data_IF_681997646495
#
_entry.id   IF_681997646495
#
_cell.length_a   1.000
_cell.length_b   1.000
_cell.length_c   1.000
_cell.angle_alpha   90.00
_cell.angle_beta   90.00
_cell.angle_gamma   90.00
#
_symmetry.space_group_name_H-M   'P 1'
#
loop_
_entity.id
_entity.type
_entity.pdbx_description
1 polymer ?
#
# COMPACT_ATOMS: atom_id res chain seq x y z
N UNK A 1 11.41 -13.47 -14.59
CA UNK A 1 12.73 -12.78 -13.82
C UNK A 1 12.15 -12.47 -12.27
N UNK A 2 13.67 -12.71 -11.65
CA UNK A 2 13.53 -12.78 -9.78
C UNK A 2 14.17 -11.09 -10.08
N UNK A 3 13.37 -10.04 -9.22
CA UNK A 3 12.82 -8.58 -8.33
C UNK A 3 14.55 -8.52 -8.06
N UNK A 4 15.25 -8.87 -7.31
CA UNK A 4 16.66 -9.27 -6.80
C UNK A 4 17.76 -9.06 -8.25
N UNK A 5 17.69 -9.84 -9.61
CA UNK A 5 18.28 -9.67 -10.67
C UNK A 5 18.38 -8.30 -11.30
N UNK A 6 17.05 -7.75 -11.17
CA UNK A 6 17.15 -6.62 -12.28
C UNK A 6 17.79 -5.40 -11.33
N UNK A 7 17.51 -5.61 -9.55
CA UNK A 7 18.80 -4.63 -8.88
C UNK A 7 20.02 -5.07 -9.02
N UNK A 8 20.21 -6.00 -9.71
CA UNK A 8 21.56 -6.31 -9.88
C UNK A 8 21.94 -5.38 -11.59
N UNK A 9 21.61 -5.88 -11.85
CA UNK A 9 22.01 -5.34 -13.57
C UNK A 9 21.79 -3.82 -13.65
N UNK A 10 21.01 -3.35 -12.93
CA UNK A 10 20.95 -1.90 -12.88
C UNK A 10 22.21 -1.26 -11.75
N UNK A 11 22.46 -1.68 -10.95
CA UNK A 11 23.80 -1.84 -9.81
C UNK A 11 24.65 -2.02 -11.36
N UNK A 12 25.12 -2.42 -12.28
CA UNK A 12 26.44 -2.66 -12.72
C UNK A 12 26.11 -1.85 -13.51
N UNK A 13 24.93 -1.04 -14.56
CA UNK A 13 24.71 0.20 -14.80
C UNK A 13 25.40 1.40 -14.46
N UNK A 14 24.67 1.67 -12.93
CA UNK A 14 24.74 2.46 -12.13
C UNK A 14 25.54 3.09 -12.45
N UNK A 15 27.21 3.44 -12.01
CA UNK A 15 28.25 4.06 -12.56
C UNK A 15 28.55 5.03 -13.83
N UNK A 16 27.65 4.78 -14.69
CA UNK A 16 27.54 5.17 -16.34
C UNK A 16 25.93 6.41 -16.39
N UNK A 17 25.03 6.14 -15.34
CA UNK A 17 24.07 6.78 -15.44
C UNK A 17 23.31 7.59 -14.82
N UNK A 18 23.18 8.93 -14.89
CA UNK A 18 22.66 10.27 -14.42
C UNK A 18 21.33 9.79 -12.77
N UNK A 19 21.18 10.41 -11.98
CA UNK A 19 20.34 10.19 -11.03
C UNK A 19 18.24 9.63 -11.70
N UNK A 20 18.75 10.86 -12.44
CA UNK A 20 17.23 10.67 -13.32
C UNK A 20 16.99 9.74 -13.85
N UNK A 21 17.89 9.13 -15.01
CA UNK A 21 17.53 7.41 -15.22
C UNK A 21 17.85 6.76 -14.95
N UNK A 22 18.22 6.60 -13.76
CA UNK A 22 18.05 5.48 -12.82
C UNK A 22 17.10 5.61 -11.93
N UNK A 23 16.47 6.32 -11.87
CA UNK A 23 15.17 6.53 -10.75
C UNK A 23 14.45 5.80 -11.99
N UNK A 24 14.17 6.67 -13.22
CA UNK A 24 13.41 6.19 -14.09
C UNK A 24 13.66 4.55 -14.35
N UNK A 25 14.65 4.17 -14.44
CA UNK A 25 14.94 2.77 -14.83
C UNK A 25 14.62 1.77 -13.29
N UNK A 26 14.39 2.27 -11.96
CA UNK A 26 14.28 1.54 -10.71
C UNK A 26 12.41 1.50 -10.66
N UNK A 27 11.93 3.21 -11.28
CA UNK A 27 10.26 3.02 -11.40
C UNK A 27 9.84 1.84 -12.12
N UNK A 28 10.60 2.14 -13.84
CA UNK A 28 10.16 1.17 -14.73
C UNK A 28 10.35 -0.49 -14.48
N UNK A 29 11.38 -0.56 -13.87
CA UNK A 29 11.51 -2.38 -13.66
C UNK A 29 11.47 -2.97 -12.03
N UNK A 30 11.82 -1.99 -11.24
CA UNK A 30 11.63 -2.24 -9.61
C UNK A 30 10.28 -1.84 -8.77
N UNK A 31 9.69 -0.74 -9.09
CA UNK A 31 8.47 -0.21 -8.42
C UNK A 31 7.38 -0.62 -8.96
N UNK A 32 7.03 -1.17 -10.39
CA UNK A 32 5.91 -1.23 -11.18
C UNK A 32 5.74 -2.95 -11.17
N UNK A 33 6.81 -3.84 -10.64
CA UNK A 33 6.62 -5.14 -9.89
C UNK A 33 6.46 -5.23 -8.71
N UNK A 34 6.88 -4.30 -8.08
CA UNK A 34 6.72 -4.51 -6.66
C UNK A 34 5.00 -4.17 -6.61
N UNK A 35 4.04 -3.41 -7.43
CA UNK A 35 3.12 -2.46 -7.50
C UNK A 35 2.27 -3.15 -8.17
N UNK A 36 2.99 -4.49 -8.73
CA UNK A 36 1.76 -5.05 -9.48
C UNK A 36 0.84 -5.97 -8.76
N UNK A 37 -0.04 -6.38 -8.88
CA UNK A 37 -1.28 -6.97 -7.80
C UNK A 37 -1.06 -6.48 -7.06
N UNK A 38 -0.37 -5.96 -6.04
CA UNK A 38 0.23 -6.10 -4.58
C UNK A 38 -0.81 -5.96 -3.93
N UNK A 39 -2.31 -5.73 -4.14
CA UNK A 39 -3.40 -6.01 -2.86
C UNK A 39 -3.80 -7.31 -2.60
N UNK A 40 -3.23 -8.06 -3.46
CA UNK A 40 -3.25 -9.55 -2.98
C UNK A 40 -2.46 -10.11 -1.90
N UNK A 41 -1.29 -9.40 -1.94
CA UNK A 41 -0.22 -9.37 -0.66
C UNK A 41 -0.95 -9.41 0.66
N UNK A 42 -2.18 -8.52 0.67
CA UNK A 42 -3.00 -7.97 2.19
C UNK A 42 -2.21 -9.60 2.74
N UNK A 43 -2.09 -8.89 4.10
CA UNK A 43 -2.08 -10.14 5.49
C UNK A 43 -1.29 -11.25 5.12
N UNK A 44 0.00 -11.25 4.43
CA UNK A 44 0.63 -11.88 4.42
C UNK A 44 1.94 -12.02 5.25
N UNK A 45 2.79 -13.34 5.37
CA UNK A 45 3.86 -13.54 6.80
C UNK A 45 4.20 -12.02 6.07
N UNK A 46 4.98 -11.60 8.21
CA UNK A 46 6.19 -10.63 7.64
C UNK A 46 7.35 -11.03 7.04
N UNK A 47 8.01 -12.41 6.94
CA UNK A 47 8.97 -12.94 6.55
C UNK A 47 8.85 -12.59 5.36
N UNK A 48 7.86 -12.87 4.10
CA UNK A 48 7.55 -12.24 3.34
C UNK A 48 7.61 -10.69 2.51
N UNK A 49 6.83 -10.01 3.24
CA UNK A 49 6.72 -8.72 3.50
C UNK A 49 8.44 -8.35 3.82
N UNK A 50 8.85 -8.65 4.67
CA UNK A 50 10.41 -7.99 4.97
C UNK A 50 11.48 -8.11 3.35
N UNK A 51 11.03 -9.56 3.06
CA UNK A 51 11.95 -10.03 1.61
C UNK A 51 11.42 -8.71 0.47
N UNK A 52 10.28 -8.63 0.22
CA UNK A 52 9.66 -7.29 -0.61
C UNK A 52 10.41 -5.56 0.17
N UNK A 53 10.38 -5.73 1.00
CA UNK A 53 10.82 -4.54 1.17
C UNK A 53 12.66 -4.43 1.49
N UNK A 54 13.36 -5.82 1.59
CA UNK A 54 14.77 -5.58 1.05
C UNK A 54 14.65 -5.37 -0.26
N UNK A 55 14.29 -5.62 -1.09
CA UNK A 55 14.28 -5.22 -2.46
C UNK A 55 13.83 -4.16 -2.55
N UNK A 56 13.07 -3.71 -1.87
CA UNK A 56 12.89 -1.69 -2.21
C UNK A 56 14.24 -1.28 -1.52
N UNK A 57 14.29 -1.43 -0.45
CA UNK A 57 15.95 -1.06 0.25
C UNK A 57 16.90 -0.45 -0.69
N UNK A 58 16.81 -1.90 -0.95
CA UNK A 58 18.52 -2.46 -2.42
C UNK A 58 17.93 -0.83 -3.17
N UNK A 59 16.43 -1.08 -3.80
CA UNK A 59 16.24 0.01 -5.22
C UNK A 59 16.60 1.49 -4.65
N UNK A 60 16.36 1.73 -3.44
CA UNK A 60 16.71 3.56 -2.51
C UNK A 60 18.35 3.44 -2.85
N UNK A 61 18.91 2.64 -2.17
CA UNK A 61 19.82 2.76 -2.07
C UNK A 61 21.11 2.96 -3.66
N UNK A 62 20.60 1.67 -4.16
CA UNK A 62 20.79 2.00 -5.43
C UNK A 62 20.29 3.24 -6.39
N UNK A 63 19.45 4.04 -5.64
CA UNK A 63 19.52 5.07 -6.35
C UNK A 63 20.22 6.50 -5.45
N UNK A 64 20.19 6.66 -4.32
CA UNK A 64 20.99 7.72 -3.78
C UNK A 64 22.44 6.95 -3.24
N UNK A 65 22.63 5.95 -3.45
CA UNK A 65 24.51 5.63 -3.38
C UNK A 65 24.73 5.22 -1.65
N UNK A 66 23.87 5.40 -0.96
CA UNK A 66 23.84 5.18 0.46
C UNK A 66 24.16 3.96 0.61
N UNK A 67 25.61 4.13 2.02
CA UNK A 67 26.13 2.90 2.23
C UNK A 67 25.42 1.94 2.88
N UNK A 68 25.67 0.76 2.58
CA UNK A 68 24.62 0.17 3.33
C UNK A 68 24.55 -0.16 4.70
N UNK A 69 25.53 0.25 5.34
CA UNK A 69 25.51 0.09 7.10
C UNK A 69 24.42 1.77 7.66
N UNK A 70 24.32 2.43 7.03
CA UNK A 70 23.77 3.60 7.01
C UNK A 70 22.06 3.75 7.00
N UNK A 71 21.46 3.87 7.73
CA UNK A 71 19.71 3.31 8.31
C UNK A 71 19.28 4.15 6.83
N UNK A 72 18.33 3.15 6.53
CA UNK A 72 17.53 3.63 5.47
C UNK A 72 16.05 4.15 5.51
N UNK A 73 15.54 4.24 6.74
CA UNK A 73 14.58 5.73 6.67
C UNK A 73 14.60 7.07 6.93
N UNK A 74 15.86 7.30 7.17
CA UNK A 74 15.96 8.99 6.36
C UNK A 74 15.98 8.90 5.32
N UNK A 75 16.25 8.20 4.40
CA UNK A 75 16.46 7.78 3.06
C UNK A 75 15.26 7.68 2.83
N UNK A 76 14.75 6.58 2.79
CA UNK A 76 13.02 6.80 2.55
C UNK A 76 12.06 7.87 2.99
N UNK A 77 12.52 8.57 3.79
CA UNK A 77 11.59 9.82 4.40
C UNK A 77 12.27 10.49 3.59
N UNK A 78 13.55 11.05 2.82
CA UNK A 78 13.86 12.30 1.86
C UNK A 78 13.46 11.93 0.64
N UNK A 79 13.20 10.75 -0.11
CA UNK A 79 12.36 10.41 -1.17
C UNK A 79 10.87 10.40 -0.56
N UNK A 80 10.27 10.39 0.34
CA UNK A 80 9.09 10.21 0.31
C UNK A 80 8.08 9.29 -0.44
N UNK A 81 9.36 7.52 -0.13
CA UNK A 81 9.15 6.42 -0.34
C UNK A 81 8.50 5.96 0.89
N UNK A 82 6.65 5.22 0.35
CA UNK A 82 5.74 4.20 1.36
C UNK A 82 6.89 2.87 1.45
N UNK A 83 6.85 2.21 2.34
CA UNK A 83 7.45 0.87 2.86
C UNK A 83 6.13 0.33 2.06
N UNK A 84 7.11 -1.02 2.04
CA UNK A 84 5.94 -2.07 0.87
C UNK A 84 4.50 -2.33 1.52
N UNK A 85 4.73 -2.54 3.10
CA UNK A 85 3.29 -2.59 3.60
C UNK A 85 2.49 -1.66 3.67
N UNK A 86 2.73 -0.70 3.44
CA UNK A 86 1.59 0.48 3.89
C UNK A 86 1.51 0.65 2.57
N UNK A 87 2.00 0.30 1.16
CA UNK A 87 1.54 0.14 -0.10
C UNK A 87 0.60 -0.25 -0.68
N UNK A 88 0.59 -1.96 0.09
CA UNK A 88 -0.23 -2.62 -0.28
C UNK A 88 -1.86 -2.06 0.55
N UNK A 89 -1.34 -1.48 1.81
CA UNK A 89 -2.58 -0.76 2.61
C UNK A 89 -3.09 0.13 1.31
N UNK A 90 -2.17 1.10 0.67
CA UNK A 90 -2.84 1.81 0.10
C UNK A 90 -4.10 1.58 -1.19
N UNK A 91 -3.02 0.16 -1.81
CA UNK A 91 -3.77 -0.16 -3.16
C UNK A 91 -5.14 -0.52 -2.51
N UNK A 92 -4.87 -1.68 -1.65
CA UNK A 92 -6.38 -2.42 -0.90
C UNK A 92 -7.47 -0.89 -0.51
N UNK A 93 -7.02 -0.01 0.36
CA UNK A 93 -8.20 1.09 0.91
C UNK A 93 -8.13 1.90 -1.07
N UNK A 94 -7.58 1.92 -2.10
CA UNK A 94 -7.67 2.75 -3.21
C UNK A 94 -8.84 1.99 -3.68
N UNK A 95 -8.67 0.44 -4.07
CA UNK A 95 -9.58 -0.05 -4.68
C UNK A 95 -11.04 -0.44 -4.12
N UNK A 96 -11.10 -0.44 -1.95
CA UNK A 96 -12.49 0.31 -1.70
C UNK A 96 -13.22 1.21 -1.67
N UNK A 97 -12.10 2.40 -1.75
CA UNK A 97 -12.71 4.16 -2.42
C UNK A 97 -13.72 3.59 -3.85
N UNK A 98 -12.93 3.07 -4.83
CA UNK A 98 -13.74 2.64 -6.41
C UNK A 98 -14.83 1.72 -6.38
N UNK A 99 -14.68 0.37 -5.23
CA UNK A 99 -15.86 0.10 -5.15
C UNK A 99 -17.09 0.65 -4.61
N UNK A 100 -17.06 1.72 -3.58
CA UNK A 100 -18.13 2.09 -2.92
C UNK A 100 -18.74 3.11 -3.84
N UNK A 101 -17.76 3.91 -4.56
CA UNK A 101 -18.23 4.94 -5.49
C UNK A 101 -18.40 3.93 -7.08
N UNK A 102 -18.58 3.23 -6.76
CA UNK A 102 -19.40 2.21 -8.47
C UNK A 102 -18.11 2.31 -9.73
N UNK A 103 -16.93 2.80 -9.91
CA UNK A 103 -16.08 3.00 -10.47
C UNK A 103 -15.10 1.56 -10.71
N UNK A 104 -15.55 0.61 -9.33
CA UNK A 104 -15.08 -0.66 -9.58
C UNK A 104 -16.06 -1.66 -10.37
N UNK A 105 -15.50 -2.83 -10.70
CA UNK A 105 -16.47 -3.91 -11.13
C UNK A 105 -17.13 -4.39 -10.15
N UNK A 106 -18.53 -4.49 -10.70
CA UNK A 106 -20.10 -5.20 -9.58
C UNK A 106 -19.23 -5.68 -8.26
N UNK A 107 -18.75 -7.18 -9.13
CA UNK A 107 -18.13 -8.32 -7.55
C UNK A 107 -17.45 -7.56 -6.79
N UNK A 108 -16.84 -6.75 -6.86
CA UNK A 108 -16.38 -5.72 -5.82
C UNK A 108 -16.65 -5.39 -5.07
N UNK A 109 -17.92 -4.59 -5.54
CA UNK A 109 -18.82 -3.73 -4.67
C UNK A 109 -19.51 -5.06 -4.28
N UNK A 110 -20.08 -5.97 -4.39
CA UNK A 110 -20.98 -6.78 -3.77
C UNK A 110 -20.00 -8.11 -2.88
N UNK A 111 -18.53 -7.64 -2.56
CA UNK A 111 -18.49 -8.08 -1.40
C UNK A 111 -17.71 -7.21 -0.20
N UNK A 112 -18.45 -6.08 -0.46
CA UNK A 112 -18.73 -4.55 0.62
C UNK A 112 -19.53 -4.18 1.00
N UNK A 113 -20.45 -4.33 2.06
CA UNK A 113 -21.47 -4.45 2.73
C UNK A 113 -21.17 -3.16 3.51
N UNK A 114 -22.30 -1.88 3.99
CA UNK A 114 -22.24 -0.69 4.41
C UNK A 114 -22.84 -1.25 6.27
N UNK A 115 -21.77 -0.96 6.83
CA UNK A 115 -22.59 -1.22 8.28
C UNK A 115 -24.16 -0.53 8.47
N UNK A 116 -24.81 -1.21 8.79
CA UNK A 116 -26.68 -1.47 9.29
C UNK A 116 -26.35 -1.61 10.65
N UNK A 117 -26.41 -0.75 11.73
CA UNK A 117 -26.70 -1.16 12.98
C UNK A 117 -27.87 -1.32 13.41
N UNK A 118 -28.48 -2.07 14.15
CA UNK A 118 -29.67 -2.42 14.66
C UNK A 118 -30.78 -1.70 15.58
N UNK A 119 -30.06 -0.49 15.72
CA UNK A 119 -30.12 0.61 16.33
C UNK A 119 -29.77 1.47 16.07
N UNK A 120 -30.44 2.99 15.51
CA UNK A 120 -29.37 4.31 15.30
C UNK A 120 -28.53 4.56 16.35
N UNK A 121 -27.54 4.53 16.41
CA UNK A 121 -26.46 4.48 17.49
C UNK A 121 -25.40 6.06 16.20
N UNK A 122 -24.96 6.57 17.17
CA UNK A 122 -24.00 7.88 16.67
C UNK A 122 -22.97 7.52 15.61
N UNK A 123 -22.52 6.13 15.19
CA UNK A 123 -21.73 5.78 14.18
C UNK A 123 -22.44 5.56 12.67
N UNK A 124 -23.81 5.30 12.94
CA UNK A 124 -24.27 4.96 11.67
C UNK A 124 -23.76 6.33 10.33
N UNK A 125 -24.12 7.26 10.82
CA UNK A 125 -24.12 8.16 9.91
C UNK A 125 -22.26 8.35 9.74
N UNK A 126 -21.22 7.67 9.33
CA UNK A 126 -19.77 7.58 9.39
C UNK A 126 -19.38 6.46 8.58
N UNK A 127 -19.89 6.59 7.57
CA UNK A 127 -19.58 5.24 6.35
C UNK A 127 -19.04 4.21 6.66
N UNK A 128 -19.16 3.57 7.71
CA UNK A 128 -18.84 1.97 7.89
C UNK A 128 -18.87 1.16 7.16
N UNK A 129 -17.88 0.22 7.22
CA UNK A 129 -18.34 -0.92 6.11
C UNK A 129 -18.67 -2.40 7.19
N UNK A 130 -19.20 -3.21 7.13
CA UNK A 130 -19.24 -4.47 8.02
C UNK A 130 -18.28 -5.45 7.59
N UNK A 131 -17.51 -6.42 8.88
CA UNK A 131 -16.37 -6.41 9.03
C UNK A 131 -17.17 -8.46 9.20
N UNK A 132 -17.30 -8.93 7.73
CA UNK A 132 -17.55 -10.22 8.11
C UNK A 132 -16.83 -11.45 8.81
N UNK A 133 -17.34 -12.39 9.92
CA UNK A 133 -16.88 -13.09 10.75
C UNK A 133 -15.96 -14.33 9.85
N UNK A 134 -14.31 -14.47 9.60
CA UNK A 134 -13.73 -15.20 8.81
C UNK A 134 -13.65 -16.49 9.67
N UNK A 135 -14.09 -17.53 9.73
CA UNK A 135 -13.80 -19.06 10.27
C UNK A 135 -12.57 -19.48 10.38
N UNK A 136 -11.22 -18.89 9.45
CA UNK A 136 -9.90 -19.19 9.18
C UNK A 136 -9.03 -18.22 9.70
N UNK A 137 -8.25 -17.53 10.38
CA UNK A 137 -7.88 -16.29 10.43
C UNK A 137 -6.84 -15.99 9.83
N UNK A 138 -5.82 -17.35 9.15
CA UNK A 138 -4.79 -16.99 7.93
C UNK A 138 -5.42 -17.07 6.90
N UNK A 139 -6.48 -17.44 6.47
CA UNK A 139 -6.86 -16.93 4.93
C UNK A 139 -7.76 -16.73 4.85
N UNK A 140 -8.63 -16.23 5.70
CA UNK A 140 -10.34 -15.48 5.85
C UNK A 140 -9.71 -14.23 5.90
N UNK A 141 -8.90 -13.84 6.92
CA UNK A 141 -8.47 -12.38 7.33
C UNK A 141 -7.90 -11.66 5.99
N UNK A 142 -7.77 -12.46 5.45
CA UNK A 142 -6.65 -11.97 4.37
C UNK A 142 -7.41 -11.48 2.89
N UNK A 143 -8.54 -11.93 2.67
CA UNK A 143 -9.67 -12.08 1.30
C UNK A 143 -10.67 -10.28 1.57
N UNK A 144 -10.33 -10.00 0.73
CA UNK A 144 -10.81 -7.86 0.07
C UNK A 144 -11.62 -8.29 1.14
N UNK A 145 -12.83 -8.86 1.39
CA UNK A 145 -14.08 -8.61 2.10
C UNK A 145 -13.86 -8.62 3.99
N UNK A 146 -12.48 -9.08 4.26
CA UNK A 146 -12.13 -8.91 5.38
C UNK A 146 -11.15 -7.84 5.54
N UNK A 147 -10.14 -8.24 4.88
CA UNK A 147 -9.15 -6.66 4.94
C UNK A 147 -9.70 -5.65 4.73
N UNK A 148 -10.62 -5.17 3.59
CA UNK A 148 -10.97 -3.79 3.31
C UNK A 148 -11.54 -3.26 3.93
N UNK A 149 -13.00 -4.15 4.44
CA UNK A 149 -13.61 -3.08 5.66
C UNK A 149 -12.76 -2.84 6.51
N UNK A 150 -11.82 -3.70 7.49
CA UNK A 150 -10.76 -3.75 8.55
C UNK A 150 -9.97 -2.50 8.38
N UNK A 151 -9.39 -2.18 7.43
CA UNK A 151 -8.24 -0.94 6.62
C UNK A 151 -9.25 0.28 6.69
N UNK A 152 -10.53 -0.09 6.05
CA UNK A 152 -11.34 1.07 6.12
C UNK A 152 -11.97 1.67 7.04
N UNK A 153 -12.79 0.41 8.42
CA UNK A 153 -12.85 1.53 9.16
C UNK A 153 -12.04 1.98 10.12
N UNK A 154 -10.64 1.71 9.78
CA UNK A 154 -9.71 2.20 10.55
C UNK A 154 -8.80 3.97 10.22
N UNK A 155 -9.41 3.90 8.72
CA UNK A 155 -9.59 5.30 8.45
C UNK A 155 -10.40 6.72 9.26
N UNK A 156 -9.05 7.74 9.48
CA UNK A 156 -10.36 8.98 9.87
C UNK A 156 -11.12 9.42 8.71
N UNK A 157 -12.25 9.89 9.66
CA UNK A 157 -13.67 10.13 8.45
C UNK A 157 -13.41 11.49 7.60
N UNK A 158 -12.29 12.01 7.68
CA UNK A 158 -11.96 13.33 6.77
C UNK A 158 -11.36 12.53 5.60
N UNK A 159 -10.50 11.58 5.51
CA UNK A 159 -10.19 10.84 4.77
C UNK A 159 -11.38 9.81 3.69
N UNK A 160 -12.02 9.10 4.33
CA UNK A 160 -12.81 8.64 3.93
C UNK A 160 -14.28 9.39 3.30
N UNK A 161 -14.81 10.84 4.21
CA UNK A 161 -15.43 11.24 3.51
C UNK A 161 -14.69 12.43 1.97
N UNK A 162 -13.56 11.95 1.78
CA UNK A 162 -12.64 12.64 0.65
C UNK A 162 -13.80 12.87 -0.75
N UNK A 163 -14.21 14.02 -1.15
CA UNK A 163 -14.70 14.35 -2.16
C UNK A 163 -14.71 13.78 -3.87
N UNK A 164 -13.19 13.41 -3.79
CA UNK A 164 -12.85 12.95 -5.06
C UNK A 164 -11.55 11.71 -5.01
N UNK A 165 -11.52 11.07 -6.03
CA UNK A 165 -10.49 9.86 -6.03
C UNK A 165 -8.92 10.45 -5.81
N UNK A 166 -8.51 11.77 -6.21
CA UNK A 166 -7.48 12.74 -6.12
C UNK A 166 -7.03 13.42 -4.77
N UNK A 167 -8.07 13.80 -4.40
CA UNK A 167 -8.10 14.03 -2.79
C UNK A 167 -8.03 13.29 -1.96
N UNK A 168 -8.66 11.92 -2.07
CA UNK A 168 -8.36 10.81 -1.19
C UNK A 168 -6.92 9.95 -1.80
N UNK A 169 -6.74 9.59 -2.96
CA UNK A 169 -4.91 9.39 -2.94
C UNK A 169 -4.46 10.15 -2.46
N UNK A 170 -4.20 11.41 -1.93
CA UNK A 170 -3.44 12.58 -1.84
C UNK A 170 -3.21 12.54 0.04
N UNK A 171 -4.76 12.39 0.57
CA UNK A 171 -4.62 12.55 1.63
C UNK A 171 -4.71 10.88 2.27
N UNK A 172 -5.05 10.00 1.66
CA UNK A 172 -4.26 8.66 2.37
C UNK A 172 -2.40 8.31 1.93
N UNK A 173 -1.98 9.41 0.67
CA UNK A 173 -0.66 8.84 0.72
C UNK A 173 -0.15 9.50 1.99
N UNK A 174 -0.39 10.74 2.52
CA UNK A 174 0.19 11.37 3.49
C UNK A 174 -0.48 10.89 5.32
N UNK A 175 -1.39 9.91 5.43
CA UNK A 175 -1.90 9.33 6.32
C UNK A 175 -0.97 8.19 6.70
N UNK A 176 -1.13 7.56 5.57
CA UNK A 176 0.23 6.23 5.74
C UNK A 176 1.39 6.54 5.92
N UNK A 177 1.90 7.56 5.42
CA UNK A 177 3.20 8.09 5.39
C UNK A 177 3.76 8.54 7.09
N UNK A 178 2.48 9.35 7.73
CA UNK A 178 2.85 9.91 9.15
C UNK A 178 2.38 8.46 9.88
N UNK A 179 1.78 7.24 9.37
CA UNK A 179 1.56 6.18 10.52
C UNK A 179 3.00 5.34 10.67
N UNK A 180 3.69 5.20 8.98
CA UNK A 180 4.96 4.45 9.06
C UNK A 180 6.02 5.31 9.45
N UNK A 181 6.08 6.83 9.30
CA UNK A 181 7.28 7.58 9.96
C UNK A 181 7.16 8.25 10.99
N UNK A 182 6.09 8.47 11.41
CA UNK A 182 5.68 9.81 12.63
C UNK A 182 6.74 9.59 13.56
N UNK A 183 6.53 10.48 14.69
CA UNK A 183 7.43 10.60 15.70
C UNK A 183 7.01 9.45 16.82
#
# INVERSE_FOLDING_TARGET
>A
MCLPVLVKNIARLRPSLSDSVAQTLIHAFITSRLDYCNGVLSGVHSKTLARLQYVQNSAVRLLTRTKPWQHITPTLIHLHWLPVKSRIHFKTLLLTYKSLHTIAPQYLTDLLHPYTPSRSLRSSDTGLLSIPRSRLRTVGDRAFSVAAPTLWNALPPEIRNAASLDIFKSALKAHLFTLAFGP
#
